data_IF_015549672899
#
_entry.id   IF_015549672899
#
_cell.length_a   1.000
_cell.length_b   1.000
_cell.length_c   1.000
_cell.angle_alpha   90.00
_cell.angle_beta   90.00
_cell.angle_gamma   90.00
#
_symmetry.space_group_name_H-M   'P 1'
#
loop_
_entity.id
_entity.type
_entity.pdbx_description
1 polymer ?
#
# COMPACT_ATOMS: atom_id res chain seq x y z
N UNK A 1 2.48 29.41 -11.66
CA UNK A 1 1.63 30.04 -12.47
C UNK A 1 1.45 30.68 -10.50
N UNK A 2 1.95 31.87 -10.41
CA UNK A 2 1.77 33.07 -9.51
C UNK A 2 0.15 33.20 -9.09
N UNK A 3 0.12 32.30 -7.84
CA UNK A 3 -1.38 32.51 -7.46
C UNK A 3 -2.10 33.98 -6.83
N UNK A 4 -0.83 35.01 -6.83
CA UNK A 4 -1.53 36.36 -6.54
C UNK A 4 -2.44 36.91 -7.95
N UNK A 5 -2.13 36.26 -8.79
CA UNK A 5 -2.83 37.10 -10.39
C UNK A 5 -4.36 36.43 -10.60
N UNK A 6 -5.17 35.85 -9.80
CA UNK A 6 -6.30 34.87 -9.96
C UNK A 6 -7.08 35.80 -9.65
N UNK A 7 -7.19 36.70 -9.08
CA UNK A 7 -7.98 37.84 -8.37
C UNK A 7 -7.60 39.41 -8.45
N UNK A 8 -6.29 39.48 -9.65
CA UNK A 8 -5.76 40.81 -9.53
C UNK A 8 -7.01 41.97 -10.61
N UNK A 9 -7.32 41.02 -11.42
CA UNK A 9 -8.50 41.64 -11.99
C UNK A 9 -9.42 42.54 -11.35
N UNK A 10 -10.18 41.58 -10.44
CA UNK A 10 -11.30 41.88 -9.83
C UNK A 10 -11.19 42.80 -8.62
N UNK A 11 -9.78 42.90 -8.35
CA UNK A 11 -9.31 43.74 -6.96
C UNK A 11 -9.26 45.24 -7.84
N UNK A 12 -8.81 44.98 -9.09
CA UNK A 12 -8.47 46.65 -9.49
C UNK A 12 -10.32 47.00 -10.08
N UNK A 13 -10.99 46.21 -10.71
CA UNK A 13 -12.47 46.43 -11.20
C UNK A 13 -13.21 46.97 -9.52
N UNK A 14 -13.13 46.42 -8.21
CA UNK A 14 -13.48 46.64 -7.03
C UNK A 14 -12.81 48.09 -6.82
N UNK A 15 -11.52 48.89 -6.28
CA UNK A 15 -10.98 49.85 -6.81
C UNK A 15 -11.81 50.76 -7.48
N UNK A 16 -11.28 50.88 -9.06
CA UNK A 16 -12.34 51.82 -9.82
C UNK A 16 -13.66 51.94 -9.53
N UNK A 17 -14.29 51.12 -9.08
CA UNK A 17 -15.85 51.09 -8.79
C UNK A 17 -16.00 52.02 -7.39
N UNK A 18 -15.32 51.85 -6.34
CA UNK A 18 -15.24 52.82 -5.17
C UNK A 18 -14.74 54.07 -5.28
N UNK A 19 -13.96 54.01 -6.59
CA UNK A 19 -13.29 55.39 -7.03
C UNK A 19 -14.80 56.30 -7.62
N UNK A 20 -16.00 55.53 -8.00
CA UNK A 20 -16.63 56.47 -8.52
C UNK A 20 -17.95 56.48 -7.48
N UNK A 21 -17.57 55.93 -6.32
CA UNK A 21 -18.48 55.78 -5.46
C UNK A 21 -18.52 56.99 -4.94
N UNK A 22 -16.76 57.24 -4.73
CA UNK A 22 -16.08 58.57 -4.04
C UNK A 22 -16.88 59.89 -4.78
N UNK A 23 -16.92 59.86 -5.62
CA UNK A 23 -16.79 61.41 -6.71
C UNK A 23 -18.56 61.92 -6.09
N UNK A 24 -18.56 62.74 -5.51
CA UNK A 24 -19.30 63.53 -5.16
C UNK A 24 -20.47 63.89 -6.41
N UNK A 25 -20.07 63.75 -7.53
CA UNK A 25 -20.78 64.21 -8.87
C UNK A 25 -21.29 63.31 -9.11
N UNK A 26 -21.66 62.07 -9.01
CA UNK A 26 -22.68 60.86 -9.22
C UNK A 26 -24.07 60.28 -8.11
N UNK A 27 -23.38 61.42 -7.13
CA UNK A 27 -24.47 61.44 -6.10
C UNK A 27 -25.95 61.55 -6.20
N UNK A 28 -26.30 62.70 -7.26
CA UNK A 28 -27.57 62.83 -7.33
C UNK A 28 -28.51 61.94 -9.13
N UNK A 29 -27.48 61.29 -9.25
CA UNK A 29 -27.84 59.68 -10.03
C UNK A 29 -28.28 59.03 -9.90
N UNK A 30 -30.65 59.02 -10.05
CA UNK A 30 -30.89 57.72 -9.45
C UNK A 30 -30.38 56.33 -9.69
N UNK A 31 -29.20 55.58 -10.33
CA UNK A 31 -28.88 54.57 -10.00
C UNK A 31 -27.44 54.76 -9.25
N UNK A 32 -27.19 55.55 -8.12
CA UNK A 32 -26.76 55.86 -7.47
C UNK A 32 -26.46 54.85 -6.12
N UNK A 33 -27.52 54.98 -5.64
CA UNK A 33 -28.11 53.86 -4.49
C UNK A 33 -27.89 52.33 -5.14
N UNK A 34 -28.55 52.06 -5.89
CA UNK A 34 -28.58 50.67 -6.55
C UNK A 34 -26.82 50.29 -7.02
N UNK A 35 -26.17 50.86 -7.66
CA UNK A 35 -24.94 50.82 -8.01
C UNK A 35 -24.20 50.76 -6.64
N UNK A 36 -24.38 51.30 -5.27
CA UNK A 36 -23.18 51.32 -4.29
C UNK A 36 -24.27 49.82 -3.93
N UNK A 37 -25.16 49.47 -3.39
CA UNK A 37 -25.54 48.22 -2.76
C UNK A 37 -25.31 46.99 -3.72
N UNK A 38 -25.11 47.41 -5.10
CA UNK A 38 -24.73 46.06 -6.31
C UNK A 38 -22.38 45.64 -5.96
N UNK A 39 -22.02 47.04 -5.15
CA UNK A 39 -20.67 47.02 -5.24
C UNK A 39 -20.44 46.43 -3.90
N UNK A 40 -21.34 46.55 -2.76
CA UNK A 40 -20.61 46.25 -1.54
C UNK A 40 -21.00 44.88 -1.56
N UNK A 41 -22.50 43.97 -2.18
CA UNK A 41 -23.15 42.79 -2.32
C UNK A 41 -21.73 42.08 -3.30
N UNK A 42 -21.03 42.51 -3.89
CA UNK A 42 -20.05 41.87 -4.95
C UNK A 42 -18.72 42.37 -4.37
N UNK A 43 -18.26 42.95 -3.34
CA UNK A 43 -17.34 42.76 -2.92
C UNK A 43 -17.27 41.44 -1.70
N UNK A 44 -18.68 41.55 -0.86
CA UNK A 44 -18.68 40.67 0.24
C UNK A 44 -18.85 39.11 -0.68
N UNK A 45 -19.11 38.79 -1.78
CA UNK A 45 -18.82 37.84 -2.33
C UNK A 45 -17.78 37.15 -2.94
N UNK A 46 -16.84 38.66 -3.21
CA UNK A 46 -15.49 38.65 -3.95
C UNK A 46 -14.67 38.02 -2.51
N UNK A 47 -15.03 38.77 -1.07
CA UNK A 47 -14.05 37.89 0.30
C UNK A 47 -14.71 37.11 -0.10
N UNK A 48 -15.67 36.47 0.52
CA UNK A 48 -16.51 34.98 0.48
C UNK A 48 -15.26 34.21 -0.23
N UNK A 49 -15.19 34.29 -1.92
CA UNK A 49 -14.53 33.40 -2.76
C UNK A 49 -12.82 33.65 -2.14
N UNK A 50 -12.38 34.22 -2.15
CA UNK A 50 -11.29 34.13 -1.53
C UNK A 50 -10.50 33.67 -0.35
N UNK A 51 -11.63 33.52 0.67
CA UNK A 51 -11.54 32.79 1.56
C UNK A 51 -11.35 31.36 1.42
N UNK A 52 -12.89 30.95 0.54
CA UNK A 52 -13.22 29.19 -0.27
C UNK A 52 -12.22 29.14 -0.63
N UNK A 53 -11.31 29.77 -1.94
CA UNK A 53 -9.89 29.76 -2.69
C UNK A 53 -8.96 29.14 -1.50
N UNK A 54 -8.92 29.71 -0.72
CA UNK A 54 -7.35 29.78 0.48
C UNK A 54 -7.88 28.02 1.33
N UNK A 55 -8.97 28.07 1.38
CA UNK A 55 -9.87 26.93 2.62
C UNK A 55 -9.13 25.59 1.52
N UNK A 56 -9.95 25.81 0.21
CA UNK A 56 -9.38 24.51 -0.65
C UNK A 56 -7.83 24.17 -0.91
N UNK A 57 -7.38 25.36 -0.89
CA UNK A 57 -5.68 25.04 -1.23
C UNK A 57 -5.17 24.33 0.35
N UNK A 58 -5.66 24.96 1.50
CA UNK A 58 -5.10 24.24 2.52
C UNK A 58 -5.68 23.04 2.58
N UNK A 59 -6.70 22.63 2.19
CA UNK A 59 -7.47 21.32 2.21
C UNK A 59 -6.98 20.28 1.58
N UNK A 60 -6.36 20.88 0.22
CA UNK A 60 -5.74 19.99 -1.02
C UNK A 60 -3.90 19.59 -0.51
N UNK A 61 -3.33 20.98 0.01
CA UNK A 61 -2.13 20.51 0.73
C UNK A 61 -1.95 19.31 1.78
N UNK A 62 -3.15 19.73 2.62
CA UNK A 62 -2.98 18.30 3.65
C UNK A 62 -3.39 16.72 3.07
N UNK A 63 -4.63 16.59 2.02
CA UNK A 63 -4.76 15.72 1.51
C UNK A 63 -3.18 15.11 1.24
N UNK A 64 -2.57 15.83 0.17
CA UNK A 64 -1.66 15.64 -0.35
C UNK A 64 -0.76 14.36 0.76
N UNK A 65 -0.35 15.41 1.52
CA UNK A 65 0.18 15.47 2.69
C UNK A 65 -0.30 13.67 3.64
N UNK A 66 -1.53 13.72 3.66
CA UNK A 66 -1.83 12.69 4.47
C UNK A 66 -1.67 11.21 3.15
N UNK A 67 -1.86 11.52 1.87
CA UNK A 67 -1.45 10.50 0.82
C UNK A 67 -0.25 10.05 1.04
N UNK A 68 1.02 11.06 1.09
CA UNK A 68 2.01 10.48 0.89
C UNK A 68 2.27 9.71 2.38
N UNK A 69 1.90 10.30 3.22
CA UNK A 69 2.16 9.62 4.59
C UNK A 69 1.05 8.02 4.85
N UNK A 70 0.23 8.07 4.16
CA UNK A 70 -0.52 6.42 3.87
C UNK A 70 0.67 5.52 2.99
N UNK A 71 1.03 5.87 1.71
CA UNK A 71 1.27 5.59 1.24
C UNK A 71 3.02 4.97 1.79
N UNK A 72 3.49 5.51 2.50
CA UNK A 72 4.87 5.31 3.12
C UNK A 72 4.51 4.14 4.03
N UNK A 73 3.13 4.00 5.08
CA UNK A 73 2.88 3.01 5.77
C UNK A 73 2.85 2.45 5.31
N UNK A 74 1.75 2.42 4.56
CA UNK A 74 1.36 0.81 3.79
C UNK A 74 2.30 -0.01 3.14
N UNK A 75 3.44 0.98 2.35
CA UNK A 75 4.78 0.18 2.15
C UNK A 75 5.52 -0.41 3.22
N UNK A 76 5.64 -0.07 4.00
CA UNK A 76 6.36 -0.67 5.66
C UNK A 76 5.41 -1.85 5.94
N UNK A 77 4.22 -1.58 6.02
CA UNK A 77 3.49 -2.42 6.68
C UNK A 77 3.60 -4.38 5.47
N UNK A 78 3.89 -3.91 4.23
CA UNK A 78 3.69 -4.29 3.59
C UNK A 78 5.02 -5.52 3.70
N UNK A 79 6.06 -4.94 3.59
CA UNK A 79 7.97 -5.11 4.23
C UNK A 79 7.55 -6.25 5.40
N UNK A 80 7.08 -5.81 6.21
CA UNK A 80 6.72 -6.02 7.70
C UNK A 80 5.97 -7.77 7.25
N UNK A 81 5.08 -7.23 6.94
CA UNK A 81 3.82 -8.59 6.57
C UNK A 81 4.48 -10.23 5.90
N UNK A 82 5.52 -9.45 4.49
CA UNK A 82 6.19 -10.38 4.20
C UNK A 82 7.47 -10.79 4.92
N UNK A 83 8.09 -10.38 5.37
CA UNK A 83 9.05 -10.71 6.64
C UNK A 83 8.33 -11.69 7.25
N UNK A 84 7.19 -11.31 8.62
CA UNK A 84 6.48 -11.98 9.11
C UNK A 84 5.94 -13.70 8.98
N UNK A 85 5.76 -13.22 7.34
CA UNK A 85 5.21 -14.87 6.53
C UNK A 85 6.26 -15.76 6.12
N UNK A 86 7.76 -15.30 5.40
CA UNK A 86 8.70 -15.77 5.81
C UNK A 86 9.09 -16.63 7.00
N UNK A 87 8.99 -15.93 7.80
CA UNK A 87 9.13 -16.45 9.41
C UNK A 87 8.59 -17.45 9.38
N UNK A 88 7.43 -17.29 9.44
CA UNK A 88 6.44 -18.13 9.83
C UNK A 88 6.38 -19.44 8.45
N UNK A 89 6.66 -19.35 7.47
CA UNK A 89 6.96 -20.59 6.82
C UNK A 89 8.03 -21.20 7.00
N UNK A 90 8.93 -20.35 7.36
CA UNK A 90 10.43 -21.21 8.00
C UNK A 90 10.56 -21.85 8.96
N UNK A 91 9.56 -21.42 10.35
CA UNK A 91 9.48 -21.70 11.24
C UNK A 91 8.28 -23.12 11.23
N UNK A 92 7.16 -23.46 10.30
CA UNK A 92 6.20 -24.74 10.10
C UNK A 92 7.85 -25.48 9.36
N UNK A 93 8.33 -25.39 8.45
CA UNK A 93 9.18 -26.54 7.93
C UNK A 93 10.44 -26.79 9.25
N UNK A 94 10.63 -26.05 9.80
CA UNK A 94 11.32 -26.79 11.00
C UNK A 94 10.96 -27.79 11.73
N UNK A 95 9.28 -27.04 12.10
CA UNK A 95 8.92 -27.86 12.78
C UNK A 95 8.21 -29.40 12.41
N UNK A 96 8.40 -29.14 11.18
CA UNK A 96 8.16 -30.85 10.12
C UNK A 96 9.57 -31.26 10.32
N UNK A 97 10.55 -30.80 9.74
CA UNK A 97 11.79 -31.45 10.07
C UNK A 97 12.50 -32.21 11.11
N UNK A 98 11.68 -31.06 12.64
CA UNK A 98 11.88 -32.26 13.58
C UNK A 98 11.08 -32.99 14.20
N UNK A 99 9.85 -33.28 13.27
CA UNK A 99 9.48 -34.74 13.55
C UNK A 99 9.92 -35.72 13.22
N UNK A 100 10.71 -35.93 12.16
CA UNK A 100 11.87 -36.59 11.58
C UNK A 100 13.39 -36.59 11.76
N UNK A 101 14.49 -37.03 13.02
CA UNK A 101 14.96 -36.99 13.54
C UNK A 101 16.30 -36.95 12.59
N UNK A 102 15.99 -37.57 11.13
CA UNK A 102 17.01 -37.37 10.18
C UNK A 102 17.40 -36.54 9.31
N UNK A 103 16.29 -35.44 9.33
CA UNK A 103 15.75 -34.21 8.48
C UNK A 103 16.19 -32.81 8.82
N UNK A 104 16.78 -32.71 10.10
CA UNK A 104 17.16 -31.82 10.32
C UNK A 104 18.13 -30.85 9.41
N UNK A 105 17.40 -29.53 8.80
CA UNK A 105 18.24 -28.45 8.12
C UNK A 105 18.15 -29.21 6.47
N UNK A 106 16.99 -30.37 6.36
CA UNK A 106 16.60 -30.62 4.93
C UNK A 106 16.13 -29.96 4.26
N UNK A 107 14.72 -29.39 4.96
CA UNK A 107 14.35 -28.24 3.80
C UNK A 107 14.91 -26.89 3.79
N UNK A 108 15.57 -26.54 4.59
CA UNK A 108 16.56 -25.22 3.85
C UNK A 108 17.76 -25.75 3.02
N UNK A 109 18.78 -26.62 3.03
CA UNK A 109 19.59 -27.66 2.11
C UNK A 109 18.23 -27.84 0.54
N UNK A 110 17.31 -28.04 0.65
CA UNK A 110 16.66 -28.30 -0.91
C UNK A 110 16.29 -27.00 -1.43
N UNK A 111 15.57 -25.91 -0.63
CA UNK A 111 15.61 -24.70 -0.64
C UNK A 111 16.86 -24.16 -1.84
N UNK A 112 18.05 -24.06 -0.81
CA UNK A 112 19.13 -23.87 -1.27
C UNK A 112 19.89 -24.16 -2.76
N UNK A 113 19.81 -25.57 -2.83
CA UNK A 113 20.09 -26.25 -4.17
C UNK A 113 19.19 -25.79 -5.20
N UNK A 114 17.61 -25.96 -4.91
CA UNK A 114 16.64 -25.42 -5.75
C UNK A 114 16.48 -23.95 -6.31
N UNK A 115 17.05 -23.28 -4.95
CA UNK A 115 17.04 -21.74 -5.86
C UNK A 115 18.31 -21.72 -6.81
N UNK A 116 19.74 -22.21 -6.14
CA UNK A 116 21.00 -22.47 -6.95
C UNK A 116 20.41 -22.94 -8.74
N UNK A 117 19.77 -23.69 -8.72
CA UNK A 117 19.06 -24.59 -9.80
C UNK A 117 18.56 -23.80 -10.57
N UNK A 118 17.48 -23.25 -9.96
CA UNK A 118 16.45 -22.12 -10.99
C UNK A 118 17.19 -20.95 -11.53
N UNK A 119 17.81 -20.66 -10.59
CA UNK A 119 18.98 -19.23 -11.36
C UNK A 119 19.78 -19.86 -12.57
N UNK A 120 20.60 -21.29 -12.62
CA UNK A 120 21.33 -21.41 -13.30
C UNK A 120 20.28 -21.67 -14.69
N UNK A 121 19.10 -22.27 -15.00
CA UNK A 121 17.91 -22.14 -16.07
C UNK A 121 17.38 -20.94 -16.38
N UNK A 122 17.62 -19.94 -15.43
CA UNK A 122 16.93 -18.46 -16.25
C UNK A 122 15.75 -17.93 -15.44
N UNK A 123 15.32 -18.95 -13.96
CA UNK A 123 14.20 -18.34 -13.59
C UNK A 123 14.10 -17.02 -13.17
N UNK A 124 12.69 -16.43 -13.00
CA UNK A 124 12.60 -14.53 -13.19
C UNK A 124 12.63 -14.80 -11.29
N UNK A 125 13.00 -13.60 -10.92
CA UNK A 125 12.63 -13.38 -9.40
C UNK A 125 11.21 -13.69 -8.76
N UNK A 126 10.54 -13.69 -9.15
CA UNK A 126 9.02 -14.38 -9.00
C UNK A 126 8.79 -15.11 -8.94
N UNK A 127 9.51 -16.23 -10.25
CA UNK A 127 9.92 -17.51 -9.61
C UNK A 127 10.95 -18.48 -9.03
N UNK A 128 11.45 -17.63 -8.36
CA UNK A 128 12.78 -17.94 -7.53
C UNK A 128 11.65 -17.85 -6.30
N UNK A 129 11.16 -16.69 -5.89
CA UNK A 129 10.49 -16.57 -4.83
C UNK A 129 9.50 -17.93 -4.53
N UNK A 130 8.68 -17.87 -5.33
CA UNK A 130 7.70 -19.02 -5.66
C UNK A 130 8.56 -20.74 -4.93
N UNK A 131 9.59 -20.83 -6.06
CA UNK A 131 10.42 -22.19 -5.55
C UNK A 131 10.81 -22.07 -4.19
N UNK A 132 11.20 -20.91 -3.76
CA UNK A 132 11.74 -20.92 -2.55
C UNK A 132 10.73 -21.35 -1.19
N UNK A 133 9.31 -21.00 -1.55
CA UNK A 133 8.67 -21.37 -0.78
C UNK A 133 8.00 -22.93 -0.98
N UNK A 134 8.18 -23.69 -2.10
CA UNK A 134 7.51 -24.52 -2.10
C UNK A 134 8.66 -25.64 -1.88
N UNK A 135 9.65 -25.01 -2.10
CA UNK A 135 10.81 -26.04 -1.57
C UNK A 135 11.18 -26.26 -0.10
N UNK A 136 10.61 -24.86 0.57
CA UNK A 136 10.43 -24.75 2.36
C UNK A 136 9.23 -25.62 2.53
N UNK A 137 8.34 -25.87 1.19
CA UNK A 137 7.42 -26.93 2.09
C UNK A 137 6.70 -27.96 1.80
N UNK A 138 7.70 -28.53 0.34
CA UNK A 138 7.38 -29.51 0.13
C UNK A 138 7.15 -30.91 0.48
N UNK A 139 7.36 -30.76 2.06
CA UNK A 139 7.39 -32.15 3.48
C UNK A 139 6.45 -31.13 4.44
N UNK A 140 5.38 -30.27 4.06
CA UNK A 140 4.79 -30.13 5.21
C UNK A 140 3.49 -31.21 5.70
N UNK A 141 3.07 -31.85 4.29
CA UNK A 141 1.87 -32.97 4.59
C UNK A 141 2.67 -34.25 5.34
N UNK A 142 3.92 -34.57 6.23
CA UNK A 142 4.62 -35.17 7.04
C UNK A 142 3.92 -34.97 8.31
N UNK A 143 3.45 -33.69 8.49
CA UNK A 143 2.72 -33.53 9.90
C UNK A 143 1.50 -34.31 9.99
N UNK A 144 0.63 -35.18 9.02
CA UNK A 144 0.05 -35.87 8.53
C UNK A 144 0.05 -37.20 9.00
N UNK A 145 1.31 -37.32 8.74
CA UNK A 145 1.77 -39.08 8.72
C UNK A 145 2.21 -39.40 10.07
N UNK A 146 1.90 -40.78 10.32
CA UNK A 146 1.81 -41.56 12.21
C UNK A 146 3.14 -41.40 12.16
N UNK A 147 3.75 -41.22 13.39
CA UNK A 147 5.18 -41.33 14.39
C UNK A 147 5.39 -42.43 14.28
N UNK A 148 4.51 -43.98 13.93
CA UNK A 148 5.19 -44.81 14.01
C UNK A 148 5.60 -45.03 12.68
N UNK A 149 4.84 -44.62 11.26
CA UNK A 149 5.82 -44.82 10.37
C UNK A 149 6.54 -43.98 10.01
N UNK A 150 6.27 -42.63 10.58
CA UNK A 150 7.37 -41.97 10.17
C UNK A 150 8.78 -41.93 10.79
N UNK A 151 8.69 -42.61 11.89
CA UNK A 151 10.33 -43.02 12.44
C UNK A 151 10.46 -44.32 12.61
N UNK A 152 10.10 -45.29 11.59
CA UNK A 152 10.26 -46.04 11.80
C UNK A 152 11.87 -46.50 11.37
N UNK A 153 12.33 -47.58 12.15
CA UNK A 153 14.03 -47.68 11.71
C UNK A 153 13.77 -48.84 11.04
N UNK A 154 14.20 -48.82 9.52
CA UNK A 154 14.37 -50.07 8.81
C UNK A 154 13.02 -49.94 7.45
N UNK A 155 12.76 -51.00 6.89
CA UNK A 155 12.18 -50.61 4.89
C UNK A 155 10.58 -50.70 5.95
N UNK A 156 10.14 -49.95 4.97
CA UNK A 156 8.64 -49.76 5.37
C UNK A 156 7.65 -51.29 4.35
N UNK A 157 6.64 -51.82 4.99
CA UNK A 157 5.81 -52.90 4.70
C UNK A 157 4.89 -51.82 3.52
N UNK A 158 4.49 -52.31 2.74
CA UNK A 158 3.68 -51.85 1.28
C UNK A 158 2.39 -50.92 1.73
N UNK A 159 2.01 -51.32 3.10
CA UNK A 159 1.13 -49.89 3.78
C UNK A 159 1.31 -49.38 4.34
N UNK A 160 2.44 -49.06 5.07
CA UNK A 160 3.02 -48.36 5.43
C UNK A 160 3.61 -47.32 4.53
N UNK A 161 4.19 -47.77 3.38
CA UNK A 161 5.09 -46.78 2.20
C UNK A 161 3.34 -46.06 1.21
N UNK A 162 2.53 -47.00 1.49
CA UNK A 162 0.89 -46.04 1.10
C UNK A 162 1.25 -45.08 1.83
N UNK A 163 0.58 -45.04 2.84
CA UNK A 163 0.61 -44.41 4.31
C UNK A 163 1.64 -42.93 4.19
N UNK A 164 2.86 -43.31 4.50
CA UNK A 164 3.84 -42.50 3.91
C UNK A 164 3.84 -41.83 2.57
N UNK A 165 3.81 -41.93 1.63
CA UNK A 165 3.57 -41.18 0.34
C UNK A 165 2.02 -40.71 -0.01
N UNK A 166 1.17 -40.65 0.96
CA UNK A 166 0.36 -39.40 1.30
C UNK A 166 0.55 -38.37 1.56
N UNK A 167 1.92 -38.02 2.06
CA UNK A 167 2.08 -36.66 2.68
C UNK A 167 2.38 -35.85 0.99
N UNK A 168 2.81 -36.24 0.11
CA UNK A 168 2.67 -36.05 -1.27
C UNK A 168 1.63 -35.11 -1.95
N UNK A 169 0.33 -35.78 -1.79
CA UNK A 169 -0.45 -35.22 -1.69
C UNK A 169 -1.27 -34.33 -0.80
N UNK A 170 -1.01 -34.41 0.67
CA UNK A 170 -1.08 -33.32 1.57
C UNK A 170 -0.30 -32.23 1.49
N UNK A 171 0.38 -32.10 0.92
CA UNK A 171 1.31 -30.55 0.18
C UNK A 171 0.58 -29.92 -0.66
N UNK A 172 0.07 -30.59 -1.80
CA UNK A 172 -0.94 -30.04 -2.41
C UNK A 172 -2.34 -29.38 -1.73
#
# INVERSE_FOLDING_TARGET
>A
MNKESIFTTEEQIIKNAEQVIKDDSYRNNPLFSQFSDLLQSYQKIFKQTKMLVKLSDKQQARLNEMNKTLETENYQLMLELGQSFESFVRALSIAVDAKHPLTAGHSDRVTEYSICLGKSIGLSEDELELLKYAALLHDIGKIGVPDAVLTKKGRFTDAERIVMNQHAVWTH
#
